data_IF_687867009013
#
_entry.id   IF_687867009013
#
_cell.length_a   1.000
_cell.length_b   1.000
_cell.length_c   1.000
_cell.angle_alpha   90.00
_cell.angle_beta   90.00
_cell.angle_gamma   90.00
#
_symmetry.space_group_name_H-M   'P 1'
#
loop_
_entity.id
_entity.type
_entity.pdbx_description
1 polymer ?
#
# COMPACT_ATOMS: atom_id res chain seq x y z
N UNK A 1 8.80 -20.67 7.00
CA UNK A 1 8.11 -19.95 5.21
C UNK A 1 7.52 -18.56 6.36
N UNK A 2 7.85 -17.50 5.82
CA UNK A 2 7.58 -16.12 6.74
C UNK A 2 6.54 -15.88 5.69
N UNK A 3 5.55 -15.63 6.45
CA UNK A 3 4.15 -15.16 5.37
C UNK A 3 4.49 -13.30 5.03
N UNK A 4 5.32 -13.21 3.92
CA UNK A 4 5.49 -12.35 2.96
C UNK A 4 4.08 -11.89 2.99
N UNK A 5 3.06 -11.50 3.81
CA UNK A 5 2.14 -10.48 3.74
C UNK A 5 2.29 -9.76 2.74
N UNK A 6 1.45 -9.68 1.60
CA UNK A 6 1.54 -8.95 0.54
C UNK A 6 1.18 -7.70 1.10
N UNK A 7 1.46 -6.35 1.15
CA UNK A 7 1.06 -5.10 2.19
C UNK A 7 0.36 -4.80 0.87
N UNK A 8 -1.06 -4.91 1.36
CA UNK A 8 -1.72 -4.14 0.98
C UNK A 8 -1.73 -2.60 0.12
N UNK A 9 -2.31 -1.96 -0.72
CA UNK A 9 -2.23 -0.14 -0.68
C UNK A 9 -2.84 0.19 0.45
N UNK A 10 -3.73 -0.04 0.71
CA UNK A 10 -4.77 0.19 1.99
C UNK A 10 -3.95 0.15 3.49
N UNK A 11 -3.12 -1.36 3.63
CA UNK A 11 -1.70 -1.03 4.93
C UNK A 11 -0.81 0.17 4.42
N UNK A 12 -0.18 0.10 3.35
CA UNK A 12 0.58 1.15 2.91
C UNK A 12 0.31 2.62 3.12
N UNK A 13 -0.75 2.75 3.14
CA UNK A 13 -1.37 4.03 3.30
C UNK A 13 -1.31 4.40 4.76
N UNK A 14 -2.19 3.47 5.58
CA UNK A 14 -2.22 3.42 6.74
C UNK A 14 -1.04 3.59 7.62
N UNK A 15 0.06 2.92 7.08
CA UNK A 15 1.28 2.89 7.40
C UNK A 15 1.89 4.52 6.99
N UNK A 16 1.97 5.01 6.08
CA UNK A 16 2.23 6.27 6.01
C UNK A 16 1.41 7.48 6.97
N UNK A 17 0.19 7.40 7.16
CA UNK A 17 -0.38 8.43 8.22
C UNK A 17 0.18 8.19 9.63
N UNK A 18 0.73 6.70 9.85
CA UNK A 18 1.30 6.46 11.39
C UNK A 18 2.67 7.42 11.20
N UNK A 19 3.75 7.18 10.56
CA UNK A 19 4.83 7.76 10.24
C UNK A 19 4.29 9.38 10.08
N UNK A 20 3.27 10.05 9.48
CA UNK A 20 3.27 10.96 9.82
C UNK A 20 2.76 11.72 11.11
N UNK A 21 2.33 11.02 11.71
CA UNK A 21 1.86 11.17 13.47
C UNK A 21 2.74 11.16 14.07
N UNK A 22 4.37 10.22 14.19
CA UNK A 22 4.97 10.29 14.34
C UNK A 22 6.53 11.45 13.81
N UNK A 23 6.11 11.85 12.95
CA UNK A 23 7.43 13.04 12.69
C UNK A 23 6.41 14.54 12.99
N UNK A 24 4.76 14.56 13.43
CA UNK A 24 4.95 15.27 14.49
C UNK A 24 5.21 15.87 15.95
N UNK A 25 5.45 14.26 16.48
CA UNK A 25 5.39 13.99 17.56
C UNK A 25 7.06 14.13 17.27
N UNK A 26 7.80 14.05 16.87
CA UNK A 26 9.44 14.12 16.57
C UNK A 26 10.03 15.14 17.37
N UNK A 27 10.51 15.59 18.49
CA UNK A 27 11.29 16.24 19.02
C UNK A 27 12.61 16.60 18.12
N UNK A 28 13.07 15.88 17.76
CA UNK A 28 14.13 15.74 16.64
C UNK A 28 14.28 16.54 15.41
N UNK A 29 14.66 17.35 14.70
CA UNK A 29 14.13 17.89 13.28
C UNK A 29 14.72 16.50 12.42
N UNK A 30 15.89 16.00 12.56
CA UNK A 30 16.36 15.22 11.66
C UNK A 30 15.17 13.69 11.88
N UNK A 31 14.68 13.27 12.91
CA UNK A 31 13.89 11.91 12.76
C UNK A 31 12.27 13.08 12.20
N UNK A 32 11.98 13.57 12.25
CA UNK A 32 10.56 14.20 11.38
C UNK A 32 10.69 14.10 9.91
N UNK A 33 12.09 14.34 9.57
CA UNK A 33 12.58 14.58 7.91
C UNK A 33 12.51 12.75 7.75
N UNK A 34 13.41 11.82 8.65
CA UNK A 34 13.23 10.58 8.11
C UNK A 34 11.56 10.18 8.13
N UNK A 35 11.07 10.25 9.17
CA UNK A 35 9.37 9.75 9.24
C UNK A 35 8.66 9.91 7.82
N UNK A 36 8.92 11.57 7.53
CA UNK A 36 8.19 11.84 6.32
C UNK A 36 8.60 11.41 5.22
N UNK A 37 9.73 10.89 4.83
CA UNK A 37 10.68 10.39 3.32
C UNK A 37 9.83 9.03 3.46
N UNK A 38 9.71 8.33 5.14
CA UNK A 38 9.18 6.67 4.67
C UNK A 38 7.88 7.19 4.67
N UNK A 39 7.30 7.72 4.93
CA UNK A 39 5.97 8.11 4.72
C UNK A 39 5.44 8.39 3.61
N UNK A 40 6.49 9.36 2.28
CA UNK A 40 6.23 9.41 0.65
C UNK A 40 6.42 8.41 0.42
N UNK A 41 7.36 7.02 0.87
CA UNK A 41 8.08 5.83 -0.16
C UNK A 41 7.02 5.20 -0.05
N UNK A 42 6.19 4.86 0.94
CA UNK A 42 5.09 3.91 1.41
C UNK A 42 3.79 4.67 0.74
N UNK A 43 3.55 5.76 0.32
CA UNK A 43 2.55 6.46 -0.53
C UNK A 43 2.32 6.20 -1.96
N UNK A 44 3.95 6.16 -2.58
CA UNK A 44 4.25 5.52 -3.93
C UNK A 44 4.10 4.31 -4.23
N UNK A 45 4.63 3.38 -2.88
CA UNK A 45 4.17 2.07 -2.83
C UNK A 45 2.83 1.30 -3.07
N UNK A 46 2.25 2.27 -2.15
CA UNK A 46 0.51 2.14 -2.31
C UNK A 46 -0.31 2.22 -3.74
N UNK A 47 0.71 3.22 -3.69
CA UNK A 47 0.02 3.44 -5.57
C UNK A 47 0.12 2.72 -6.65
N UNK A 48 1.33 1.98 -6.22
CA UNK A 48 1.41 1.09 -7.24
C UNK A 48 0.78 -0.30 -6.74
N UNK A 49 0.53 -0.55 -5.72
CA UNK A 49 -0.25 -1.69 -5.28
C UNK A 49 -1.61 -1.62 -5.61
N UNK A 50 -2.24 -0.58 -5.65
CA UNK A 50 -3.47 -0.49 -5.92
C UNK A 50 -3.19 -0.72 -7.36
N UNK A 51 -2.59 0.06 -8.29
CA UNK A 51 -2.55 -0.62 -9.72
C UNK A 51 -2.90 -1.72 -10.17
N UNK A 52 -2.31 -2.77 -9.39
CA UNK A 52 -2.11 -4.30 -9.15
C UNK A 52 -2.86 -4.72 -8.75
N UNK A 53 -3.46 -4.03 -7.67
CA UNK A 53 -4.80 -4.65 -7.21
C UNK A 53 -6.06 -4.56 -8.08
N UNK A 54 -6.15 -3.44 -8.34
CA UNK A 54 -7.10 -3.37 -9.83
C UNK A 54 -6.87 -3.58 -10.68
N UNK A 55 -5.71 -4.32 -11.63
CA UNK A 55 -5.57 -5.14 -12.33
C UNK A 55 -5.71 -6.56 -12.47
N UNK A 56 -5.50 -7.18 -10.88
CA UNK A 56 -6.20 -8.49 -10.51
C UNK A 56 -7.25 -8.34 -10.39
N UNK A 57 -8.21 -7.47 -10.16
CA UNK A 57 -9.53 -7.28 -10.10
C UNK A 57 -10.01 -7.75 -11.49
N UNK A 58 -9.68 -6.69 -11.78
CA UNK A 58 -10.36 -6.74 -13.56
C UNK A 58 -10.22 -8.05 -14.40
N UNK A 59 -8.45 -8.87 -14.12
CA UNK A 59 -8.36 -9.76 -14.61
C UNK A 59 -9.35 -11.16 -13.83
N UNK A 60 -9.51 -11.08 -13.00
CA UNK A 60 -10.51 -11.96 -12.00
C UNK A 60 -11.82 -11.74 -12.63
N UNK A 61 -12.64 -10.50 -12.69
CA UNK A 61 -13.23 -10.03 -13.53
C UNK A 61 -14.08 -11.07 -14.77
N UNK A 62 -13.09 -10.52 -15.60
CA UNK A 62 -12.91 -11.43 -16.98
C UNK A 62 -13.01 -12.79 -17.09
N UNK A 63 -12.45 -13.65 -16.27
CA UNK A 63 -12.49 -14.89 -16.22
C UNK A 63 -13.97 -15.26 -15.71
N UNK A 64 -14.68 -14.40 -14.69
CA UNK A 64 -16.53 -15.22 -14.35
C UNK A 64 -17.45 -15.23 -15.08
N UNK A 65 -17.26 -14.78 -16.47
CA UNK A 65 -17.98 -15.23 -17.93
C UNK A 65 -17.78 -16.58 -18.42
N UNK A 66 -16.87 -17.54 -18.26
CA UNK A 66 -16.76 -18.34 -19.35
C UNK A 66 -17.20 -19.66 -19.04
N UNK A 67 -17.78 -20.14 -17.47
CA UNK A 67 -18.51 -21.32 -17.35
C UNK A 67 -19.87 -21.47 -17.23
N UNK A 68 -20.85 -20.81 -18.37
CA UNK A 68 -21.99 -21.12 -18.81
C UNK A 68 -21.90 -20.52 -20.38
N UNK A 69 -21.70 -21.82 -20.90
CA UNK A 69 -22.47 -22.08 -22.15
C UNK A 69 -22.30 -23.34 -23.01
N UNK A 70 -23.10 -24.47 -22.45
CA UNK A 70 -23.13 -25.32 -23.66
C UNK A 70 -22.26 -26.85 -23.18
#
# INVERSE_FOLDING_TARGET
MTHDTIATSASLYRKADELDLLALKATRPGHASIYRRVANANRVAAAFAKISETMDCHDAQAGVGKDHVG
#
